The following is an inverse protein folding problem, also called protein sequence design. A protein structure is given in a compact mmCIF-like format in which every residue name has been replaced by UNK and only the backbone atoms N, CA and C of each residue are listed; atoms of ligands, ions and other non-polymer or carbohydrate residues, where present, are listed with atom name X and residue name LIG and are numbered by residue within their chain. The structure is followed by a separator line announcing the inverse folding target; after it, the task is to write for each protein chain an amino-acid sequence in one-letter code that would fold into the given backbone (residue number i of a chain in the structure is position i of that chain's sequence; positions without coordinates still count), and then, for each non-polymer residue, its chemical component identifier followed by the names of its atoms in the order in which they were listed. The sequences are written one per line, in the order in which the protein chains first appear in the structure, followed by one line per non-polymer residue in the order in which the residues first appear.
data_IF_007170002846
#
_entry.id   IF_007170002846
#
_cell.length_a   1.000
_cell.length_b   1.000
_cell.length_c   1.000
_cell.angle_alpha   90.00
_cell.angle_beta   90.00
_cell.angle_gamma   90.00
#
_symmetry.space_group_name_H-M   'P 1'
#
loop_
_entity.id
_entity.type
_entity.pdbx_description
1 polymer ?
#
# COMPACT_ATOMS: atom_id res chain seq x y z
N UNK A 1 6.86 -19.68 -0.77
CA UNK A 1 5.88 -19.77 -1.20
C UNK A 1 5.40 -19.33 0.12
N UNK A 2 5.77 -18.56 1.31
CA UNK A 2 5.51 -18.03 2.29
C UNK A 2 4.76 -16.45 2.22
N UNK A 3 5.85 -15.91 1.46
CA UNK A 3 5.19 -14.75 1.40
C UNK A 3 3.55 -14.03 0.93
N UNK A 4 3.21 -15.25 -0.19
CA UNK A 4 2.22 -14.99 -1.04
C UNK A 4 0.84 -15.16 -0.07
N UNK A 5 1.20 -15.64 0.95
CA UNK A 5 0.54 -16.03 2.07
C UNK A 5 0.44 -15.07 3.19
N UNK A 6 1.51 -14.66 3.26
CA UNK A 6 1.32 -13.42 4.29
C UNK A 6 0.46 -12.27 3.79
N UNK A 7 0.46 -11.81 2.71
CA UNK A 7 0.01 -10.34 1.73
C UNK A 7 -1.55 -10.66 2.73
N UNK A 8 -2.71 -11.72 2.81
CA UNK A 8 -3.71 -11.74 3.16
C UNK A 8 -3.88 -11.49 4.55
N UNK A 9 -3.11 -11.98 4.88
CA UNK A 9 -2.45 -11.70 7.13
C UNK A 9 -2.25 -9.87 7.21
N UNK A 10 -1.91 -9.48 6.42
CA UNK A 10 -1.59 -8.13 6.26
C UNK A 10 -2.90 -7.12 6.77
N UNK A 11 -3.68 -7.43 6.84
CA UNK A 11 -4.90 -6.89 7.53
C UNK A 11 -5.15 -6.99 9.09
N UNK A 12 -4.77 -7.86 9.22
CA UNK A 12 -4.70 -8.09 10.54
C UNK A 12 -3.50 -7.41 11.30
N UNK A 13 -2.52 -7.46 10.97
CA UNK A 13 -1.26 -6.98 11.23
C UNK A 13 -1.37 -5.35 11.71
N UNK A 14 -2.12 -5.01 10.32
CA UNK A 14 -2.36 -3.77 10.33
C UNK A 14 -3.15 -3.11 11.43
N UNK A 15 -4.31 -3.95 11.76
CA UNK A 15 -5.21 -3.72 13.35
C UNK A 15 -4.39 -3.43 14.39
N UNK A 16 -3.53 -4.98 14.54
CA UNK A 16 -2.63 -4.97 16.09
C UNK A 16 -1.80 -3.97 16.10
N UNK A 17 -1.05 -3.55 14.96
CA UNK A 17 -0.52 -2.48 15.17
C UNK A 17 -0.69 -1.28 15.37
N UNK A 18 -1.94 -0.77 14.52
CA UNK A 18 -2.68 0.14 14.94
C UNK A 18 -3.42 0.35 16.42
N UNK A 19 -3.78 -0.99 17.24
CA UNK A 19 -4.36 -1.17 18.74
C UNK A 19 -3.15 -0.83 19.79
N UNK A 20 -1.81 -1.39 19.25
CA UNK A 20 -0.23 -1.18 19.73
C UNK A 20 0.14 0.18 20.01
N UNK A 21 -0.05 1.05 19.07
CA UNK A 21 0.19 2.30 18.67
C UNK A 21 -0.66 3.02 19.85
N UNK A 22 -2.19 3.50 19.56
CA UNK A 22 -3.13 3.63 20.49
C UNK A 22 -2.86 3.39 22.06
N UNK A 23 -2.41 1.98 22.23
CA UNK A 23 -2.42 1.95 23.49
C UNK A 23 -0.97 2.40 24.53
N UNK A 24 0.13 2.86 23.21
CA UNK A 24 1.44 3.20 23.81
C UNK A 24 1.48 4.78 23.84
N UNK A 25 0.38 5.51 22.84
CA UNK A 25 0.32 7.18 23.04
C UNK A 25 -1.39 7.22 23.45
N UNK A 26 -1.73 7.11 24.85
CA UNK A 26 -3.26 7.10 24.68
C UNK A 26 -3.64 8.73 25.16
N UNK A 27 -2.84 9.85 25.40
CA UNK A 27 -3.06 11.32 25.47
C UNK A 27 -3.49 12.04 23.93
N UNK A 28 -2.38 11.59 23.60
CA UNK A 28 -2.30 12.10 21.58
C UNK A 28 -3.44 11.63 20.78
N UNK A 29 -4.12 10.81 21.22
CA UNK A 29 -4.84 9.31 20.46
C UNK A 29 -6.34 9.62 20.51
N UNK A 30 -6.75 10.11 21.79
CA UNK A 30 -8.27 10.26 22.11
C UNK A 30 -9.17 9.92 20.72
N UNK A 31 -9.57 11.11 19.77
CA UNK A 31 -10.19 10.86 18.69
C UNK A 31 -9.82 9.68 18.10
N UNK A 32 -8.40 9.11 17.91
CA UNK A 32 -8.30 8.04 16.85
C UNK A 32 -8.97 6.37 17.81
N UNK A 33 -8.83 6.69 18.89
CA UNK A 33 -9.76 5.46 19.98
C UNK A 33 -10.66 5.21 19.89
N UNK A 34 -11.91 7.14 19.92
CA UNK A 34 -13.13 6.56 19.76
C UNK A 34 -13.58 6.26 18.17
N UNK A 35 -12.72 6.65 17.18
CA UNK A 35 -12.93 6.34 15.57
C UNK A 35 -12.78 4.60 15.77
N UNK A 36 -11.80 3.89 16.44
CA UNK A 36 -11.40 2.94 16.30
C UNK A 36 -13.01 1.66 16.53
N UNK A 37 -13.06 1.90 18.17
CA UNK A 37 -13.82 1.80 18.79
C UNK A 37 -15.35 1.73 18.26
N UNK A 38 -15.58 3.05 17.18
CA UNK A 38 -16.88 2.71 16.53
C UNK A 38 -16.89 2.10 15.35
N UNK A 39 -15.37 2.05 14.67
CA UNK A 39 -15.34 1.04 13.74
C UNK A 39 -15.95 -0.32 14.14
N UNK A 40 -15.26 -0.96 15.33
CA UNK A 40 -15.73 -2.13 15.64
C UNK A 40 -16.80 -2.15 15.92
N UNK A 41 -17.61 -1.51 16.40
CA UNK A 41 -19.18 -1.20 16.94
C UNK A 41 -20.18 -1.51 15.51
N UNK A 42 -20.03 -0.73 14.78
CA UNK A 42 -20.28 -0.38 13.34
C UNK A 42 -20.28 -1.90 12.90
N UNK A 43 -19.44 -2.69 12.83
CA UNK A 43 -18.73 -3.73 11.98
C UNK A 43 -18.81 -5.09 12.58
N UNK A 44 -19.13 -5.08 14.29
CA UNK A 44 -19.48 -6.42 14.71
C UNK A 44 -21.20 -6.09 15.28
N UNK A 45 -21.41 -5.12 15.91
CA UNK A 45 -22.84 -5.46 16.40
C UNK A 45 -23.95 -5.48 15.30
N UNK A 46 -24.01 -4.84 14.59
CA UNK A 46 -25.21 -4.99 13.63
C UNK A 46 -25.00 -6.88 12.75
N UNK A 47 -23.79 -7.00 12.32
CA UNK A 47 -23.79 -8.85 12.31
C UNK A 47 -24.00 -9.37 13.17
N UNK A 48 -23.37 -9.35 14.55
CA UNK A 48 -23.65 -9.91 15.57
C UNK A 48 -25.16 -10.17 15.82
N UNK A 49 -25.87 -9.09 15.81
CA UNK A 49 -27.27 -9.19 16.10
C UNK A 49 -27.97 -9.79 14.79
N UNK A 50 -28.02 -9.61 13.13
CA UNK A 50 -28.69 -10.39 12.24
C UNK A 50 -28.28 -11.53 11.95
N UNK A 51 -27.15 -12.02 12.42
CA UNK A 51 -26.16 -13.26 11.66
C UNK A 51 -25.83 -14.49 13.02
N UNK A 52 -25.57 -13.90 14.21
CA UNK A 52 -25.40 -14.42 14.98
C UNK A 52 -23.36 -14.39 15.56
N UNK A 53 -23.01 -14.64 16.55
CA UNK A 53 -22.16 -13.88 17.04
C UNK A 53 -20.50 -14.95 15.87
N UNK A 54 -21.20 -16.40 15.79
CA UNK A 54 -19.86 -17.31 15.23
C UNK A 54 -19.76 -16.15 13.15
N UNK A 55 -21.22 -15.99 12.60
CA UNK A 55 -21.37 -15.83 11.52
C UNK A 55 -20.19 -14.70 11.25
N UNK A 56 -20.72 -13.62 12.25
CA UNK A 56 -20.44 -12.63 12.71
C UNK A 56 -18.68 -12.38 12.35
N UNK A 57 -18.30 -12.77 13.18
CA UNK A 57 -16.63 -12.73 13.20
C UNK A 57 -15.90 -13.54 12.25
N UNK A 58 -16.42 -14.53 11.69
CA UNK A 58 -15.98 -15.41 10.27
C UNK A 58 -16.36 -14.03 9.01
N UNK A 59 -17.54 -13.54 9.06
CA UNK A 59 -17.35 -12.29 7.67
C UNK A 59 -16.54 -11.21 8.28
N UNK A 60 -16.58 -10.70 9.11
CA UNK A 60 -14.96 -9.53 9.97
C UNK A 60 -13.88 -9.93 9.50
N UNK A 61 -13.69 -11.81 9.60
CA UNK A 61 -12.26 -11.90 9.25
C UNK A 61 -11.92 -11.92 7.58
N UNK A 62 -12.68 -13.01 7.05
CA UNK A 62 -12.74 -12.63 5.71
C UNK A 62 -12.62 -11.00 5.29
N UNK A 63 -13.60 -10.28 5.71
CA UNK A 63 -13.25 -8.67 5.17
C UNK A 63 -12.12 -8.08 5.42
N UNK A 64 -11.23 -8.84 6.61
CA UNK A 64 -9.69 -8.15 7.08
C UNK A 64 -8.96 -9.31 6.10
N UNK A 65 -9.39 -10.12 5.86
CA UNK A 65 -7.97 -10.97 4.96
C UNK A 65 -8.28 -9.70 3.33
N UNK A 66 -9.40 -9.80 2.76
CA UNK A 66 -9.93 -8.82 1.57
C UNK A 66 -8.83 -7.94 1.49
N UNK A 67 -8.89 -7.04 2.57
CA UNK A 67 -8.68 -5.73 2.72
C UNK A 67 -7.33 -6.08 2.64
N UNK A 68 -6.30 -6.62 3.46
CA UNK A 68 -4.94 -7.27 3.64
C UNK A 68 -4.34 -7.50 2.40
N UNK A 69 -5.12 -8.24 1.51
CA UNK A 69 -4.91 -8.70 0.10
C UNK A 69 -4.67 -7.35 -0.39
N UNK A 70 -6.11 -6.66 -0.91
CA UNK A 70 -5.78 -5.44 -1.80
C UNK A 70 -4.88 -4.50 -1.52
N UNK A 71 -4.64 -4.10 -0.33
CA UNK A 71 -3.57 -3.20 0.35
C UNK A 71 -2.46 -3.66 0.02
N UNK A 72 -2.18 -5.17 0.58
CA UNK A 72 -0.95 -5.68 0.17
C UNK A 72 -0.45 -5.98 -1.51
N UNK A 73 -1.20 -6.29 -2.26
CA UNK A 73 -1.10 -5.95 -3.73
C UNK A 73 -1.12 -4.63 -4.32
N UNK A 74 -1.13 -3.42 -3.66
CA UNK A 74 -1.20 -2.24 -4.09
C UNK A 74 0.49 -1.87 -4.00
N UNK A 75 0.97 -2.14 -2.54
CA UNK A 75 2.27 -2.16 -1.98
C UNK A 75 3.27 -2.50 -2.92
N UNK A 76 3.24 -4.16 -2.52
CA UNK A 76 3.67 -5.32 -3.60
C UNK A 76 3.91 -4.24 -4.65
N UNK A 77 3.38 -4.37 -5.84
CA UNK A 77 3.29 -3.71 -6.98
C UNK A 77 4.26 -2.18 -7.41
N UNK A 78 4.41 -1.54 -6.41
CA UNK A 78 4.72 -0.45 -6.14
C UNK A 78 6.25 -0.40 -6.14
N UNK A 79 6.16 -1.19 -5.39
CA UNK A 79 8.02 -1.62 -4.84
C UNK A 79 8.48 -2.56 -4.93
N UNK A 80 7.97 -3.93 -5.38
CA UNK A 80 9.07 -5.20 -5.23
C UNK A 80 9.08 -4.96 -6.77
N UNK A 81 10.35 -5.55 -7.55
CA UNK A 81 11.45 -5.12 -8.93
C UNK A 81 11.59 -4.11 -8.80
N UNK A 82 11.59 -3.22 -7.76
CA UNK A 82 12.37 -1.64 -8.78
C UNK A 82 13.78 -2.03 -8.14
N UNK A 83 14.51 -0.23 -8.26
CA UNK A 83 15.86 -0.91 -7.65
C UNK A 83 16.19 -0.64 -6.26
N UNK A 84 17.02 -1.59 -5.97
CA UNK A 84 17.65 -1.69 -4.76
C UNK A 84 19.01 -0.86 -4.51
N UNK A 85 18.94 0.02 -3.35
CA UNK A 85 19.49 1.00 -3.03
C UNK A 85 20.89 0.24 -2.14
N UNK A 86 21.88 0.39 -2.65
CA UNK A 86 23.45 -0.22 -1.86
C UNK A 86 23.37 0.82 -0.68
N UNK A 87 24.00 0.79 0.75
CA UNK A 87 23.76 1.16 2.27
C UNK A 87 25.09 2.30 1.90
N UNK A 88 26.10 2.50 0.98
CA UNK A 88 27.41 3.11 0.53
C UNK A 88 27.01 4.46 -0.94
N UNK A 89 25.65 3.82 -1.35
CA UNK A 89 25.11 4.84 -2.31
C UNK A 89 24.88 6.29 -1.72
N UNK A 90 25.62 7.21 -2.16
CA UNK A 90 24.96 8.42 -2.10
C UNK A 90 24.14 8.98 -3.40
N UNK A 91 22.81 8.98 -3.22
CA UNK A 91 21.88 9.72 -4.08
C UNK A 91 20.94 10.57 -3.64
N UNK A 92 20.53 11.22 -4.25
CA UNK A 92 19.63 12.44 -3.59
C UNK A 92 18.39 11.97 -2.87
N UNK A 93 17.50 12.63 -2.30
CA UNK A 93 15.81 12.08 -1.83
C UNK A 93 15.26 11.97 -3.43
N UNK A 94 15.59 12.66 -3.81
CA UNK A 94 14.47 12.94 -5.73
C UNK A 94 14.38 11.38 -6.52
N UNK A 95 16.36 11.69 -6.31
CA UNK A 95 16.52 10.53 -6.98
C UNK A 95 16.29 8.99 -6.45
N UNK A 96 16.36 9.01 -5.55
CA UNK A 96 15.88 7.78 -4.37
C UNK A 96 14.84 7.39 -4.79
N UNK A 97 13.61 8.20 -4.12
CA UNK A 97 12.24 7.97 -4.43
C UNK A 97 11.68 7.62 -6.01
N UNK A 98 12.19 8.24 -6.83
CA UNK A 98 11.59 7.70 -8.00
C UNK A 98 12.16 6.26 -8.83
N UNK A 99 13.30 6.09 -8.46
CA UNK A 99 14.19 4.97 -8.48
C UNK A 99 14.14 3.62 -7.64
N UNK A 100 13.42 4.08 -6.80
CA UNK A 100 13.10 2.26 -5.66
C UNK A 100 11.54 2.46 -5.70
N UNK A 101 10.86 3.64 -6.63
CA UNK A 101 9.39 3.37 -6.51
C UNK A 101 8.69 3.62 -8.33
N UNK A 102 7.30 3.16 -8.69
CA UNK A 102 7.00 3.20 -10.20
C UNK A 102 5.20 3.45 -9.60
N UNK A 103 4.84 3.89 -10.26
CA UNK A 103 3.54 4.41 -10.96
C UNK A 103 3.12 3.74 -11.64
N UNK A 104 1.58 3.28 -11.49
CA UNK A 104 0.96 2.66 -11.70
C UNK A 104 -0.25 2.71 -12.97
N UNK A 105 -0.92 2.80 -13.45
CA UNK A 105 -2.33 3.36 -14.55
C UNK A 105 -2.71 4.94 -14.60
N UNK A 106 -3.00 5.66 -15.19
CA UNK A 106 -3.22 6.87 -15.07
C UNK A 106 -4.29 7.52 -15.42
N UNK A 107 -5.63 6.62 -15.26
CA UNK A 107 -7.03 7.32 -15.54
C UNK A 107 -7.31 6.96 -14.08
N UNK A 108 -8.69 7.94 -13.99
CA UNK A 108 -9.35 8.55 -13.22
C UNK A 108 -10.42 7.18 -12.37
N UNK A 109 -10.31 5.63 -12.93
CA UNK A 109 -10.47 5.00 -12.41
C UNK A 109 -9.28 3.88 -11.28
N UNK A 110 -8.02 4.50 -11.93
CA UNK A 110 -7.19 3.85 -11.36
C UNK A 110 -7.13 4.59 -9.79
N UNK A 111 -7.21 5.83 -10.25
CA UNK A 111 -7.12 7.00 -9.23
C UNK A 111 -8.30 6.53 -7.62
N UNK A 112 -9.21 6.08 -8.17
CA UNK A 112 -10.25 6.01 -7.47
C UNK A 112 -10.30 4.29 -6.88
N UNK A 113 -9.88 3.56 -7.81
CA UNK A 113 -9.45 1.67 -7.39
C UNK A 113 -8.07 1.58 -6.49
N UNK A 114 -7.53 2.38 -6.27
CA UNK A 114 -5.95 2.43 -5.94
C UNK A 114 -5.81 3.76 -4.34
N UNK A 115 -6.60 4.47 -4.21
CA UNK A 115 -7.19 5.61 -3.61
C UNK A 115 -6.26 6.69 -3.70
N UNK A 116 -5.42 7.11 -5.69
CA UNK A 116 -4.76 7.84 -5.98
C UNK A 116 -3.57 7.14 -5.71
N UNK A 117 -3.08 5.94 -5.00
CA UNK A 117 -1.62 5.69 -4.87
C UNK A 117 -1.04 5.01 -6.14
N UNK A 118 -1.53 5.09 -6.66
CA UNK A 118 -1.23 4.28 -8.33
C UNK A 118 -0.62 5.53 -8.44
N UNK A 119 -0.23 6.91 -8.15
CA UNK A 119 0.45 7.71 -8.26
C UNK A 119 1.74 8.06 -7.43
N UNK A 120 2.45 6.83 -7.06
CA UNK A 120 2.96 6.40 -6.18
C UNK A 120 4.36 7.05 -5.94
N UNK A 121 4.97 7.85 -7.00
CA UNK A 121 6.18 8.71 -6.99
C UNK A 121 5.97 9.99 -6.19
N UNK A 122 5.17 9.93 -6.75
CA UNK A 122 4.20 11.47 -6.54
C UNK A 122 3.53 11.66 -4.85
N UNK A 123 3.44 10.32 -4.58
CA UNK A 123 3.01 9.91 -2.70
C UNK A 123 4.12 9.75 -2.26
N UNK A 124 5.14 9.30 -2.45
CA UNK A 124 7.08 9.25 -1.53
C UNK A 124 7.34 10.80 -2.06
N UNK A 125 7.59 11.30 -2.87
CA UNK A 125 7.94 12.61 -2.85
C UNK A 125 7.03 13.63 -2.05
N UNK A 126 6.28 13.25 -2.30
CA UNK A 126 5.06 14.70 -1.29
C UNK A 126 4.26 13.96 -0.42
N UNK A 127 4.84 13.44 0.98
CA UNK A 127 4.02 12.63 1.41
C UNK A 127 2.40 13.41 1.97
N UNK A 128 2.86 14.80 2.19
CA UNK A 128 1.82 15.74 3.15
C UNK A 128 0.62 16.04 2.10
N UNK A 129 1.07 15.77 0.77
CA UNK A 129 -0.05 16.16 -0.70
C UNK A 129 -1.25 15.06 -0.51
N UNK A 130 -2.38 16.09 -0.13
CA UNK A 130 -4.29 15.44 -0.63
C UNK A 130 -3.71 14.35 -1.69
N UNK A 131 -4.43 13.03 -1.45
CA UNK A 131 -4.15 12.01 -3.10
C UNK A 131 -4.78 12.73 -3.99
N UNK A 132 -6.05 13.35 -4.13
CA UNK A 132 -6.61 14.20 -5.07
C UNK A 132 -5.62 14.97 -5.75
N UNK A 133 -4.37 15.62 -5.83
CA UNK A 133 -3.97 16.52 -6.08
C UNK A 133 -2.04 15.64 -6.90
N UNK A 134 -2.62 14.47 -6.47
CA UNK A 134 -0.71 13.92 -6.64
C UNK A 134 -1.03 13.40 -8.57
N UNK A 135 -2.22 13.06 -9.61
CA UNK A 135 -2.45 13.43 -10.13
C UNK A 135 -2.06 14.46 -11.43
N UNK A 136 -2.11 15.92 -10.24
CA UNK A 136 -1.55 16.75 -10.99
C UNK A 136 -0.05 17.06 -10.46
N UNK A 137 0.54 16.74 -9.81
CA UNK A 137 2.07 16.43 -9.49
C UNK A 137 2.85 15.45 -10.10
N UNK A 138 2.17 14.08 -10.53
CA UNK A 138 2.55 13.30 -11.51
C UNK A 138 3.05 13.99 -13.02
N UNK A 139 1.95 14.57 -13.96
CA UNK A 139 2.10 15.43 -15.15
C UNK A 139 3.56 16.42 -14.87
N UNK A 140 3.93 17.06 -13.52
CA UNK A 140 4.92 18.23 -13.53
C UNK A 140 5.92 16.90 -12.83
N UNK A 141 5.95 16.37 -12.36
CA UNK A 141 7.12 15.30 -12.18
C UNK A 141 7.81 14.88 -13.55
N UNK A 142 6.87 13.82 -13.97
CA UNK A 142 7.31 13.32 -15.35
C UNK A 142 7.85 14.57 -16.43
N UNK A 143 7.38 15.58 -16.35
CA UNK A 143 7.57 16.81 -17.48
C UNK A 143 8.97 16.70 -17.10
N UNK A 144 9.21 16.75 -15.95
CA UNK A 144 10.58 17.67 -14.89
C UNK A 144 11.44 16.55 -15.34
N UNK A 145 11.17 14.82 -14.88
CA UNK A 145 12.12 13.85 -15.39
C UNK A 145 12.52 13.66 -16.74
N UNK A 146 11.48 13.57 -17.99
CA UNK A 146 11.82 13.65 -19.16
C UNK A 146 12.79 14.94 -19.77
N UNK A 147 12.78 16.23 -18.86
CA UNK A 147 13.67 17.17 -19.23
C UNK A 147 15.05 17.26 -19.10
N UNK A 148 15.71 16.55 -17.79
CA UNK A 148 16.48 16.19 -17.27
C UNK A 148 17.32 14.28 -17.73
N UNK A 149 16.48 13.83 -18.44
CA UNK A 149 17.26 12.46 -18.37
C UNK A 149 17.24 11.51 -17.62
N UNK A 150 15.83 12.17 -16.40
CA UNK A 150 15.92 10.75 -15.28
C UNK A 150 14.68 10.00 -15.88
N UNK A 151 14.86 8.51 -15.78
CA UNK A 151 14.27 7.76 -15.25
C UNK A 151 12.68 7.54 -14.76
N UNK A 152 11.67 7.50 -15.45
CA UNK A 152 10.96 8.02 -14.92
C UNK A 152 9.44 6.59 -14.77
N UNK A 153 9.17 5.58 -13.94
CA UNK A 153 8.51 4.32 -14.07
C UNK A 153 7.16 4.56 -14.22
N UNK A 154 6.62 3.61 -15.46
CA UNK A 154 5.24 4.15 -15.46
C UNK A 154 5.19 3.06 -16.25
N UNK A 155 4.03 2.02 -15.52
CA UNK A 155 3.40 0.95 -16.32
C UNK A 155 2.32 0.36 -15.90
N UNK A 156 1.33 -0.69 -16.56
CA UNK A 156 0.04 -1.35 -16.59
C UNK A 156 -0.13 -2.25 -14.79
N UNK A 157 -0.74 -1.84 -13.98
CA UNK A 157 -0.85 -3.13 -13.27
C UNK A 157 -0.58 -4.51 -12.77
N UNK A 158 -1.04 -4.99 -14.06
CA UNK A 158 -0.92 -6.43 -14.85
C UNK A 158 0.77 -6.43 -15.18
N UNK A 159 1.44 -5.56 -16.00
CA UNK A 159 2.89 -5.67 -15.98
C UNK A 159 3.82 -5.48 -14.85
N UNK A 160 3.46 -4.63 -13.70
CA UNK A 160 3.93 -4.69 -12.61
C UNK A 160 3.57 -5.67 -11.70
N UNK A 161 1.83 -6.70 -11.64
CA UNK A 161 2.44 -7.39 -10.79
C UNK A 161 2.83 -8.70 -11.77
N UNK A 162 3.22 -9.05 -13.29
CA UNK A 162 3.78 -9.89 -13.80
C UNK A 162 5.42 -9.78 -13.36
N UNK A 163 6.21 -8.04 -12.90
CA UNK A 163 7.22 -8.60 -12.65
C UNK A 163 7.62 -8.71 -11.43
N UNK A 164 6.86 -8.45 -10.29
CA UNK A 164 6.97 -9.29 -9.34
C UNK A 164 6.50 -10.40 -8.83
N UNK A 165 5.78 -11.06 -9.89
CA UNK A 165 6.15 -12.49 -9.68
C UNK A 165 7.39 -12.89 -10.45
N UNK A 166 7.81 -12.85 -11.72
CA UNK A 166 9.65 -12.72 -12.12
C UNK A 166 10.61 -12.70 -10.92
N UNK A 167 10.30 -11.79 -10.24
CA UNK A 167 11.16 -11.60 -8.94
C UNK A 167 11.20 -12.30 -8.17
N UNK A 168 10.19 -12.66 -7.67
CA UNK A 168 10.00 -14.04 -6.52
C UNK A 168 10.62 -15.29 -6.64
N UNK A 169 9.99 -15.66 -8.22
CA UNK A 169 10.25 -16.71 -8.81
C UNK A 169 11.46 -16.69 -8.72
N UNK A 170 12.64 -15.78 -9.03
CA UNK A 170 13.97 -15.72 -9.41
C UNK A 170 14.67 -15.88 -7.93
N UNK A 171 14.50 -15.09 -6.91
CA UNK A 171 14.55 -15.27 -5.43
C UNK A 171 14.24 -16.94 -4.59
N UNK A 172 12.90 -17.32 -5.43
CA UNK A 172 12.77 -18.27 -4.84
C UNK A 172 13.92 -19.57 -5.69
N UNK A 173 14.57 -19.43 -6.47
CA UNK A 173 15.70 -20.23 -7.21
C UNK A 173 17.31 -20.11 -6.09
N UNK A 174 17.09 -19.16 -5.26
CA UNK A 174 18.38 -19.40 -4.53
C UNK A 174 18.24 -19.97 -3.13
N UNK A 175 16.74 -20.33 -2.98
CA UNK A 175 16.26 -20.75 -1.66
C UNK A 175 17.24 -22.70 -2.09
N UNK A 176 17.58 -23.09 -1.55
CA UNK A 176 18.35 -24.31 -1.36
C UNK A 176 17.00 -25.14 -0.61
#
# INVERSE_FOLDING_TARGET
MLFRSLIGLQGFTLKIDSLQFLRRNPPSTRVDQCVVLLHYALWLVPPVLLLGVADALLNYALMTVLIGFYTGMIFVVNHVGTRVIEPDESISFFQQEISVTRNLGASRLHDFVFGGVNNHIEHHLFPSMPTARLRSARRITRAFCRRHGIAYREMSWLAAAREVTRHFNAMSAFVP
#
